data_IF_514795169745
#
_entry.id   IF_514795169745
#
_cell.length_a   1.000
_cell.length_b   1.000
_cell.length_c   1.000
_cell.angle_alpha   90.00
_cell.angle_beta   90.00
_cell.angle_gamma   90.00
#
_symmetry.space_group_name_H-M   'P 1'
#
loop_
_entity.id
_entity.type
_entity.pdbx_description
1 polymer ?
#
# COMPACT_ATOMS: atom_id res chain seq x y z
N UNK A 1 17.76 -5.93 -19.20
CA UNK A 1 18.08 -5.19 -19.90
C UNK A 1 19.33 -4.47 -18.48
N UNK A 2 20.76 -4.96 -19.12
CA UNK A 2 22.07 -5.01 -17.88
C UNK A 2 22.21 -3.67 -17.62
N UNK A 3 22.88 -3.14 -16.39
CA UNK A 3 23.29 -1.99 -16.42
C UNK A 3 24.10 -1.19 -17.18
N UNK A 4 25.24 -2.13 -17.64
CA UNK A 4 26.55 -1.94 -18.43
C UNK A 4 26.09 -1.17 -19.83
N UNK A 5 24.80 -2.23 -20.33
CA UNK A 5 24.34 -1.75 -21.68
C UNK A 5 23.37 -0.32 -21.36
N UNK A 6 22.67 0.13 -20.52
CA UNK A 6 22.12 0.87 -20.39
C UNK A 6 22.84 1.84 -20.16
N UNK A 7 24.03 2.22 -19.37
CA UNK A 7 25.13 3.36 -19.58
C UNK A 7 25.64 3.33 -20.46
N UNK A 8 26.22 2.75 -21.63
CA UNK A 8 26.78 2.94 -22.65
C UNK A 8 25.75 3.79 -22.95
N UNK A 9 24.66 3.49 -23.47
CA UNK A 9 23.46 4.03 -24.43
C UNK A 9 23.45 5.43 -23.82
N UNK A 10 23.51 5.96 -22.42
CA UNK A 10 23.09 7.10 -21.90
C UNK A 10 24.48 7.80 -21.91
N UNK A 11 25.75 7.34 -22.55
CA UNK A 11 26.77 7.53 -22.10
C UNK A 11 27.46 8.43 -20.79
N UNK A 12 26.95 7.46 -19.97
CA UNK A 12 27.16 7.87 -18.54
C UNK A 12 27.96 6.71 -17.75
N UNK A 13 29.31 7.56 -17.19
CA UNK A 13 30.55 6.94 -16.35
C UNK A 13 30.02 5.73 -15.24
N UNK A 14 30.34 4.81 -14.59
CA UNK A 14 30.09 3.71 -13.66
C UNK A 14 29.76 4.89 -12.13
N UNK A 15 31.05 5.68 -12.13
CA UNK A 15 31.17 6.14 -11.10
C UNK A 15 29.60 7.89 -10.36
N UNK A 16 29.66 8.22 -12.08
CA UNK A 16 28.02 8.77 -12.61
C UNK A 16 26.80 8.17 -12.22
N UNK A 17 26.60 6.72 -11.93
CA UNK A 17 25.64 6.18 -12.35
C UNK A 17 24.95 5.55 -10.73
N UNK A 18 26.32 5.33 -9.65
CA UNK A 18 26.32 4.96 -8.70
C UNK A 18 25.91 6.42 -7.44
N UNK A 19 26.50 7.52 -8.30
CA UNK A 19 26.41 8.58 -7.40
C UNK A 19 25.20 9.48 -7.69
N UNK A 20 24.53 9.10 -9.08
CA UNK A 20 22.85 9.63 -9.32
C UNK A 20 21.77 8.65 -8.18
N UNK A 21 21.97 7.55 -8.17
CA UNK A 21 21.80 6.66 -7.57
C UNK A 21 21.34 6.58 -5.81
N UNK A 22 22.51 6.65 -5.16
CA UNK A 22 22.79 7.38 -3.97
C UNK A 22 22.13 8.67 -3.55
N UNK A 23 22.13 9.67 -4.47
CA UNK A 23 21.17 11.17 -4.17
C UNK A 23 19.72 10.70 -4.44
N UNK A 24 19.37 9.27 -5.08
CA UNK A 24 17.86 9.48 -5.03
C UNK A 24 17.71 8.64 -3.99
N UNK A 25 18.19 7.95 -3.35
CA UNK A 25 18.21 6.91 -2.05
C UNK A 25 18.16 7.61 -1.07
N UNK A 26 19.05 9.36 -0.81
CA UNK A 26 19.36 9.89 0.57
C UNK A 26 17.79 10.61 -0.19
N UNK A 27 17.49 11.18 -1.33
CA UNK A 27 16.43 12.11 -1.23
C UNK A 27 14.94 11.27 -0.59
N UNK A 28 14.81 10.04 -1.41
CA UNK A 28 13.66 9.28 -0.53
C UNK A 28 13.86 9.33 0.66
N UNK A 29 14.52 8.77 1.73
CA UNK A 29 14.52 8.58 3.12
C UNK A 29 14.81 10.07 3.24
N UNK A 30 15.32 10.96 3.11
CA UNK A 30 14.62 12.46 3.38
C UNK A 30 12.91 12.53 3.47
N UNK A 31 12.57 12.41 1.91
CA UNK A 31 11.14 12.97 2.13
C UNK A 31 10.50 11.95 3.04
N UNK A 32 10.48 10.49 3.03
CA UNK A 32 9.92 9.38 3.86
C UNK A 32 10.03 10.00 5.43
N UNK A 33 11.48 10.14 6.12
CA UNK A 33 11.23 10.90 7.66
C UNK A 33 10.77 11.77 7.62
N UNK A 34 10.53 12.80 6.55
CA UNK A 34 9.92 13.77 6.85
C UNK A 34 8.54 13.95 6.42
N UNK A 35 7.96 13.00 6.44
CA UNK A 35 6.39 12.51 5.70
C UNK A 35 5.88 11.68 6.89
N UNK A 36 6.85 10.64 7.40
CA UNK A 36 6.51 9.88 8.79
C UNK A 36 7.27 10.60 9.67
N UNK A 37 6.30 11.25 10.80
CA UNK A 37 6.36 10.55 12.22
C UNK A 37 6.55 9.03 11.71
N UNK A 38 7.57 8.34 11.50
CA UNK A 38 7.33 6.96 11.68
C UNK A 38 6.93 6.47 13.36
N UNK A 39 5.63 6.25 13.19
CA UNK A 39 4.93 6.37 14.74
C UNK A 39 5.43 4.83 14.60
N UNK A 40 6.08 3.93 15.01
CA UNK A 40 6.14 2.48 14.98
C UNK A 40 4.78 2.11 15.75
N UNK A 41 3.91 1.89 15.45
CA UNK A 41 2.71 1.01 15.86
C UNK A 41 2.72 -0.13 15.72
N UNK A 42 3.21 -0.97 17.09
CA UNK A 42 3.35 -2.31 17.46
C UNK A 42 1.58 -2.73 17.07
N UNK A 43 1.64 -3.04 15.77
CA UNK A 43 0.17 -4.33 15.37
C UNK A 43 0.36 -5.38 16.07
N UNK A 44 -0.65 -5.79 16.94
CA UNK A 44 -0.86 -6.71 17.72
C UNK A 44 -0.34 -7.73 16.57
N UNK A 45 0.62 -8.49 16.73
CA UNK A 45 0.38 -10.03 16.12
C UNK A 45 -0.37 -10.65 16.46
N UNK A 46 -1.34 -10.75 15.31
CA UNK A 46 -2.77 -12.00 15.71
C UNK A 46 -2.37 -13.68 16.00
N UNK A 47 -1.67 -13.25 17.08
CA UNK A 47 -1.08 -15.00 17.79
C UNK A 47 -2.81 -15.05 18.34
N UNK A 48 -3.21 -15.88 17.72
CA UNK A 48 -4.63 -16.47 17.77
C UNK A 48 -5.23 -16.42 16.37
N UNK A 49 -5.61 -16.60 15.30
CA UNK A 49 -6.17 -17.46 14.76
C UNK A 49 -7.03 -18.15 15.10
N UNK A 50 -7.14 -18.22 16.25
CA UNK A 50 -8.39 -18.89 17.22
C UNK A 50 -9.79 -18.74 16.66
N UNK A 51 -9.93 -19.34 15.38
CA UNK A 51 -11.53 -19.40 14.75
C UNK A 51 -12.13 -17.81 15.18
N UNK A 52 -11.88 -17.30 14.95
CA UNK A 52 -13.41 -16.65 14.07
C UNK A 52 -13.59 -17.63 13.61
N UNK A 53 -14.80 -18.19 14.06
CA UNK A 53 -15.39 -18.99 13.35
C UNK A 53 -15.68 -18.14 11.60
N UNK A 54 -15.18 -19.11 10.83
CA UNK A 54 -15.20 -19.14 9.22
C UNK A 54 -16.61 -19.00 9.95
N UNK A 55 -17.92 -18.57 9.39
CA UNK A 55 -19.08 -18.05 8.82
C UNK A 55 -18.00 -17.88 7.58
N UNK A 56 -18.27 -19.44 7.42
CA UNK A 56 -18.64 -19.09 5.83
C UNK A 56 -20.32 -19.57 5.29
N UNK A 57 -20.50 -17.89 5.51
CA UNK A 57 -21.98 -17.43 5.45
C UNK A 57 -21.05 -17.54 3.70
N UNK A 58 -21.70 -18.42 2.87
CA UNK A 58 -21.39 -19.05 1.46
C UNK A 58 -22.08 -17.36 0.60
N UNK A 59 -22.13 -16.39 1.03
CA UNK A 59 -22.54 -15.21 1.00
C UNK A 59 -21.38 -14.44 -0.10
N UNK A 60 -21.89 -14.66 -1.54
CA UNK A 60 -21.42 -14.16 -2.71
C UNK A 60 -21.33 -12.64 -2.11
N UNK A 61 -20.00 -11.96 -2.31
CA UNK A 61 -20.10 -10.48 -2.34
C UNK A 61 -21.13 -9.61 -3.30
N UNK A 62 -22.12 -9.09 -2.64
CA UNK A 62 -22.81 -8.38 -3.34
C UNK A 62 -22.63 -6.94 -4.46
N UNK A 63 -21.35 -6.30 -3.66
CA UNK A 63 -20.65 -5.08 -4.44
C UNK A 63 -19.25 -5.32 -3.78
N UNK A 64 -18.39 -4.78 -4.86
CA UNK A 64 -16.95 -4.77 -4.65
C UNK A 64 -16.46 -2.93 -5.22
N UNK A 65 -16.14 -2.24 -4.33
CA UNK A 65 -14.99 -1.14 -4.77
C UNK A 65 -14.16 -0.71 -4.52
N UNK A 66 -13.41 -0.72 -5.92
CA UNK A 66 -12.37 -0.43 -6.49
C UNK A 66 -11.98 1.42 -6.27
N UNK A 67 -10.54 0.96 -6.08
CA UNK A 67 -9.92 2.65 -5.51
C UNK A 67 -8.55 2.23 -6.03
N UNK A 68 -8.48 3.66 -6.86
CA UNK A 68 -7.24 4.05 -7.32
C UNK A 68 -5.77 3.16 -6.74
N UNK A 69 -5.82 3.20 -6.05
CA UNK A 69 -5.17 2.45 -5.19
C UNK A 69 -4.28 1.53 -5.01
N UNK A 70 -4.76 0.63 -6.11
CA UNK A 70 -4.92 -0.81 -5.99
C UNK A 70 -5.69 -1.63 -5.20
N UNK A 71 -6.33 -0.55 -4.07
CA UNK A 71 -7.42 -0.99 -2.64
C UNK A 71 -8.73 -1.88 -3.57
N UNK A 72 -8.94 -3.02 -3.11
CA UNK A 72 -10.43 -3.88 -3.30
C UNK A 72 -10.92 -3.77 -2.10
N UNK A 73 -12.33 -3.19 -2.07
CA UNK A 73 -13.20 -3.78 -0.88
C UNK A 73 -14.30 -4.44 -1.19
N UNK A 74 -14.43 -5.46 -0.89
CA UNK A 74 -15.90 -6.62 -0.76
C UNK A 74 -16.58 -6.25 0.18
N UNK A 75 -18.34 -6.03 -0.27
CA UNK A 75 -19.34 -6.09 0.48
C UNK A 75 -20.13 -6.88 0.65
N UNK A 76 -20.34 -7.29 1.71
CA UNK A 76 -21.49 -8.14 2.00
C UNK A 76 -22.94 -8.05 2.21
N UNK A 77 -23.98 -8.89 2.28
CA UNK A 77 -25.32 -8.37 2.73
C UNK A 77 -25.39 -8.19 4.26
N UNK A 78 -24.59 -8.74 5.34
CA UNK A 78 -24.58 -8.43 6.54
C UNK A 78 -24.18 -6.84 6.88
N UNK A 79 -23.85 -6.15 6.12
CA UNK A 79 -23.54 -4.46 5.95
C UNK A 79 -24.61 -3.96 6.88
N UNK A 80 -24.47 -3.25 7.39
CA UNK A 80 -25.44 -2.31 8.44
C UNK A 80 -25.38 -0.86 7.22
N UNK A 81 -26.56 -0.25 7.48
CA UNK A 81 -26.43 1.36 6.56
C UNK A 81 -25.34 2.10 7.25
N UNK A 82 -25.14 2.22 8.35
CA UNK A 82 -24.39 3.06 9.27
C UNK A 82 -22.66 2.75 9.01
N UNK A 83 -22.37 1.31 9.31
CA UNK A 83 -21.06 0.76 8.43
C UNK A 83 -21.02 1.37 7.27
N UNK A 84 -21.83 1.05 6.17
CA UNK A 84 -21.87 1.74 4.58
C UNK A 84 -21.04 3.20 4.44
N UNK A 85 -22.67 3.82 5.29
CA UNK A 85 -22.19 5.14 5.05
C UNK A 85 -20.61 5.78 5.58
N UNK A 86 -20.29 4.93 6.87
CA UNK A 86 -18.89 5.21 7.55
C UNK A 86 -17.94 4.92 6.62
N UNK A 87 -17.85 3.64 5.78
CA UNK A 87 -16.92 3.47 4.70
C UNK A 87 -16.98 4.27 3.86
N UNK A 88 -17.91 4.53 3.01
CA UNK A 88 -18.13 5.51 1.83
C UNK A 88 -17.70 7.02 2.61
N UNK A 89 -17.45 7.63 3.61
CA UNK A 89 -16.93 8.65 3.90
C UNK A 89 -15.51 8.42 4.00
N UNK A 90 -14.84 7.38 4.86
CA UNK A 90 -13.18 6.56 4.67
C UNK A 90 -13.03 6.51 3.62
N UNK A 91 -13.52 6.11 2.49
CA UNK A 91 -12.65 6.05 1.21
C UNK A 91 -13.14 7.68 -0.03
N UNK A 92 -13.87 8.43 0.31
CA UNK A 92 -14.00 9.76 -0.23
C UNK A 92 -12.90 10.62 0.22
N UNK A 93 -12.13 10.34 1.74
CA UNK A 93 -10.89 11.07 2.43
C UNK A 93 -9.58 10.30 2.11
N UNK A 94 -9.41 9.52 1.04
CA UNK A 94 -8.12 8.92 0.49
C UNK A 94 -8.00 9.64 -0.18
N UNK A 95 -6.93 10.90 -0.49
CA UNK A 95 -6.88 11.83 -1.30
C UNK A 95 -5.29 11.15 -2.18
#
# INVERSE_FOLDING_TARGET
MNIETWRSQNGISKANYYYRLRRVREAYIETTTQSSETTFVELPVMSDLQTLKKQVSTDQPIAQIHTSADLSIDIFSSISADQFQSLIGAVKNVK
#
